data_IF_959425403582
#
_entry.id   IF_959425403582
#
_cell.length_a   1.000
_cell.length_b   1.000
_cell.length_c   1.000
_cell.angle_alpha   90.00
_cell.angle_beta   90.00
_cell.angle_gamma   90.00
#
_symmetry.space_group_name_H-M   'P 1'
#
loop_
_entity.id
_entity.type
_entity.pdbx_description
1 polymer ?
#
# COMPACT_ATOMS: atom_id res chain seq x y z
N UNK A 1 9.71 -4.49 -9.49
CA UNK A 1 11.12 -4.79 -9.21
C UNK A 1 11.38 -5.66 -10.33
N UNK A 2 12.40 -5.55 -10.98
CA UNK A 2 13.36 -6.56 -12.35
C UNK A 2 14.05 -7.56 -11.29
N UNK A 3 14.80 -8.31 -12.14
CA UNK A 3 15.25 -9.62 -12.11
C UNK A 3 15.59 -10.14 -13.84
N UNK A 4 16.54 -11.34 -13.30
CA UNK A 4 17.03 -11.61 -14.39
C UNK A 4 15.93 -12.34 -15.28
N UNK A 5 15.58 -12.44 -16.53
CA UNK A 5 14.62 -12.60 -17.54
C UNK A 5 14.88 -13.32 -19.01
N UNK A 6 16.32 -13.05 -19.58
CA UNK A 6 16.85 -13.05 -20.47
C UNK A 6 17.77 -14.38 -20.41
N UNK A 7 17.56 -15.54 -21.31
CA UNK A 7 18.59 -16.66 -21.32
C UNK A 7 18.65 -17.56 -19.75
N UNK A 8 17.49 -17.56 -19.16
CA UNK A 8 16.90 -18.17 -18.36
C UNK A 8 17.17 -19.66 -18.31
N UNK A 9 18.01 -20.63 -18.00
CA UNK A 9 17.99 -22.03 -18.14
C UNK A 9 17.12 -22.28 -16.92
N UNK A 10 15.72 -23.49 -17.41
CA UNK A 10 14.35 -23.66 -16.69
C UNK A 10 14.16 -24.94 -16.85
N UNK A 11 13.73 -25.52 -16.40
CA UNK A 11 13.20 -27.43 -16.41
C UNK A 11 12.10 -26.94 -17.14
N UNK A 12 12.29 -28.29 -18.44
CA UNK A 12 11.42 -28.24 -19.79
C UNK A 12 10.68 -29.51 -19.72
N UNK A 13 9.82 -30.19 -19.89
CA UNK A 13 8.82 -31.43 -19.27
C UNK A 13 9.66 -32.47 -20.59
N UNK A 14 10.07 -33.77 -20.40
CA UNK A 14 10.62 -34.41 -21.55
C UNK A 14 10.01 -34.39 -23.00
N UNK A 15 8.86 -34.52 -22.74
CA UNK A 15 7.74 -34.53 -23.71
C UNK A 15 8.28 -33.73 -25.08
N UNK A 16 8.62 -32.22 -24.93
CA UNK A 16 8.88 -31.34 -25.00
C UNK A 16 10.19 -31.12 -25.74
N UNK A 17 11.61 -31.52 -24.84
CA UNK A 17 12.71 -31.59 -24.94
C UNK A 17 13.50 -33.05 -24.18
N UNK A 18 14.39 -33.89 -25.04
CA UNK A 18 14.92 -34.68 -24.21
C UNK A 18 16.35 -34.38 -23.36
N UNK A 19 16.59 -33.24 -23.31
CA UNK A 19 17.65 -33.17 -22.36
C UNK A 19 16.66 -32.31 -20.75
N UNK A 20 15.36 -32.48 -20.83
CA UNK A 20 14.57 -31.91 -19.85
C UNK A 20 14.89 -30.33 -19.79
N UNK A 21 15.50 -29.50 -20.56
CA UNK A 21 15.62 -28.24 -20.07
C UNK A 21 15.23 -27.44 -21.61
N UNK A 22 14.78 -26.40 -21.05
CA UNK A 22 15.35 -25.16 -21.94
C UNK A 22 15.83 -23.89 -21.79
N UNK A 23 16.92 -23.63 -22.28
CA UNK A 23 18.27 -22.80 -21.78
C UNK A 23 18.10 -21.47 -22.18
N UNK A 24 17.34 -20.74 -22.99
CA UNK A 24 17.09 -19.15 -23.88
C UNK A 24 15.46 -19.11 -23.15
N UNK A 25 15.79 -19.07 -22.45
CA UNK A 25 13.99 -18.90 -21.74
C UNK A 25 14.05 -17.01 -21.50
N UNK A 26 12.91 -16.64 -22.16
CA UNK A 26 12.92 -15.42 -21.96
C UNK A 26 12.13 -14.57 -22.16
N UNK A 27 11.77 -14.00 -21.03
CA UNK A 27 10.09 -12.90 -20.44
C UNK A 27 10.57 -12.80 -18.68
N UNK A 28 9.51 -11.77 -18.57
CA UNK A 28 9.05 -11.41 -17.12
C UNK A 28 8.38 -12.91 -16.33
N UNK A 29 7.93 -13.69 -17.43
CA UNK A 29 7.59 -14.91 -16.95
C UNK A 29 8.43 -15.92 -16.20
N UNK A 30 10.06 -15.37 -16.59
CA UNK A 30 11.12 -16.22 -16.12
C UNK A 30 11.75 -15.21 -14.84
N UNK A 31 11.73 -14.07 -15.00
CA UNK A 31 11.79 -12.96 -13.83
C UNK A 31 10.66 -13.15 -12.82
N UNK A 32 9.72 -13.17 -12.90
CA UNK A 32 9.04 -13.58 -11.61
C UNK A 32 9.20 -14.43 -10.60
N UNK A 33 9.39 -15.74 -11.15
CA UNK A 33 9.51 -16.90 -9.75
C UNK A 33 11.17 -16.28 -9.37
N UNK A 34 11.91 -15.85 -9.62
CA UNK A 34 13.13 -15.29 -9.37
C UNK A 34 12.98 -14.50 -7.95
N UNK A 35 12.13 -13.78 -8.03
CA UNK A 35 11.45 -12.42 -7.58
C UNK A 35 10.65 -13.31 -6.43
N UNK A 36 9.87 -14.69 -6.62
CA UNK A 36 9.07 -15.27 -5.96
C UNK A 36 9.77 -16.20 -4.77
N UNK A 37 10.48 -16.70 -5.39
CA UNK A 37 11.66 -17.50 -4.51
C UNK A 37 12.48 -17.04 -3.68
N UNK A 38 12.96 -15.45 -3.78
CA UNK A 38 13.96 -14.83 -3.09
C UNK A 38 12.68 -14.21 -1.92
N UNK A 39 11.78 -13.94 -2.52
CA UNK A 39 10.88 -13.32 -1.44
C UNK A 39 10.74 -14.85 -0.16
N UNK A 40 10.67 -15.81 -0.37
CA UNK A 40 10.15 -16.79 0.28
C UNK A 40 11.21 -17.10 1.13
N UNK A 41 12.41 -16.99 0.35
CA UNK A 41 13.78 -16.91 1.62
C UNK A 41 13.85 -16.06 2.54
N UNK A 42 13.63 -14.70 1.75
CA UNK A 42 13.74 -13.61 2.92
C UNK A 42 12.71 -14.07 4.11
N UNK A 43 11.83 -14.27 3.82
CA UNK A 43 10.69 -14.59 4.82
C UNK A 43 10.72 -15.65 5.25
N UNK A 44 11.66 -16.58 5.16
CA UNK A 44 12.36 -17.47 5.81
C UNK A 44 12.63 -17.27 6.78
N UNK A 45 13.76 -16.06 6.05
CA UNK A 45 15.00 -15.78 7.44
C UNK A 45 14.19 -14.85 8.21
N UNK A 46 13.49 -13.67 8.01
CA UNK A 46 12.94 -12.72 8.52
C UNK A 46 11.28 -13.19 8.77
N UNK A 47 11.15 -14.32 9.64
CA UNK A 47 9.63 -14.77 9.61
C UNK A 47 8.77 -13.87 10.91
N UNK A 48 9.14 -13.09 11.31
CA UNK A 48 8.16 -11.51 11.79
C UNK A 48 7.81 -10.53 11.07
N UNK A 49 8.19 -10.61 9.73
CA UNK A 49 7.65 -9.82 8.88
C UNK A 49 6.39 -10.25 8.54
N UNK A 50 5.60 -8.76 8.57
CA UNK A 50 4.18 -9.45 7.65
C UNK A 50 4.14 -9.03 5.95
N UNK A 51 3.38 -9.48 5.27
CA UNK A 51 3.10 -9.43 3.93
C UNK A 51 3.65 -8.33 3.37
N UNK A 52 2.92 -7.09 3.71
CA UNK A 52 3.33 -5.67 3.75
C UNK A 52 4.98 -5.19 3.59
N UNK A 53 4.87 -5.40 5.14
CA UNK A 53 6.40 -5.66 5.06
C UNK A 53 7.65 -6.07 4.78
N UNK A 54 6.95 -7.09 4.05
CA UNK A 54 7.61 -7.94 2.78
C UNK A 54 8.31 -7.38 1.59
N UNK A 55 6.73 -6.94 0.96
CA UNK A 55 6.63 -6.49 -0.12
C UNK A 55 7.35 -4.93 0.19
N UNK A 56 7.38 -4.02 0.60
CA UNK A 56 8.35 -3.28 1.30
C UNK A 56 9.24 -3.22 1.18
N UNK A 57 10.32 -4.37 1.97
CA UNK A 57 11.20 -4.18 2.03
C UNK A 57 12.12 -4.53 0.71
N UNK A 58 11.39 -5.98 -0.15
CA UNK A 58 11.50 -6.64 -1.09
C UNK A 58 12.32 -5.07 -2.80
N UNK A 59 10.97 -3.72 -1.79
CA UNK A 59 11.16 -2.79 -2.97
C UNK A 59 12.01 -1.89 -2.84
N UNK A 60 12.57 -1.59 -1.61
CA UNK A 60 13.27 -0.43 -1.16
C UNK A 60 14.98 -1.21 -1.25
N UNK A 61 14.65 -2.02 -1.15
CA UNK A 61 16.46 -2.76 -0.97
C UNK A 61 16.91 -3.14 -2.07
N UNK A 62 16.39 -2.75 -3.40
CA UNK A 62 16.24 -3.29 -4.99
C UNK A 62 17.75 -2.23 -5.08
N UNK A 63 18.36 -2.81 -6.01
CA UNK A 63 19.52 -1.74 -6.68
C UNK A 63 18.66 -1.41 -7.84
N UNK A 64 19.16 0.04 -7.63
CA UNK A 64 18.44 0.72 -8.62
C UNK A 64 19.51 0.59 -9.66
N UNK A 65 18.92 0.56 -10.99
CA UNK A 65 19.97 -0.13 -12.34
C UNK A 65 19.25 0.92 -13.62
N UNK A 66 18.40 1.94 -12.99
CA UNK A 66 17.63 3.22 -14.28
C UNK A 66 18.08 4.11 -13.49
N UNK A 67 16.62 4.70 -13.87
CA UNK A 67 16.85 6.13 -13.02
C UNK A 67 16.17 6.19 -11.50
N UNK A 68 16.93 7.45 -11.03
CA UNK A 68 17.08 7.64 -9.57
C UNK A 68 15.60 6.88 -9.26
N UNK A 69 15.67 5.43 -8.10
CA UNK A 69 14.41 5.22 -7.37
C UNK A 69 13.29 4.74 -8.49
N UNK A 70 12.18 4.78 -8.44
CA UNK A 70 10.76 4.50 -9.08
C UNK A 70 11.36 4.74 -10.82
N UNK A 71 11.22 3.54 -11.77
CA UNK A 71 10.94 3.90 -13.44
C UNK A 71 10.00 3.20 -13.82
N UNK A 72 9.22 3.07 -15.09
CA UNK A 72 8.52 2.39 -15.27
C UNK A 72 9.40 1.20 -16.05
N UNK A 73 10.66 1.10 -16.60
CA UNK A 73 11.05 -0.21 -17.07
C UNK A 73 11.46 -1.17 -15.95
N UNK A 74 12.42 -0.56 -14.72
CA UNK A 74 13.00 -1.45 -13.56
C UNK A 74 12.13 -1.72 -12.22
N UNK A 75 11.03 -0.54 -12.17
CA UNK A 75 10.42 0.14 -10.73
C UNK A 75 11.42 0.61 -9.87
N UNK A 76 11.21 -0.52 -8.56
CA UNK A 76 12.59 0.28 -7.87
C UNK A 76 13.89 -0.40 -7.86
N UNK A 77 14.08 -1.16 -9.29
CA UNK A 77 15.12 -1.69 -9.77
C UNK A 77 15.28 -3.13 -9.44
N UNK A 78 16.97 -3.75 -9.69
CA UNK A 78 16.88 -5.43 -9.80
C UNK A 78 16.91 -5.62 -8.06
N UNK A 79 16.52 -7.25 -8.40
CA UNK A 79 16.61 -7.81 -6.56
C UNK A 79 17.99 -7.80 -5.94
N UNK A 80 17.49 -7.76 -4.95
CA UNK A 80 19.26 -7.86 -4.09
C UNK A 80 18.92 -8.46 -2.72
N UNK A 81 19.04 -9.52 -2.58
CA UNK A 81 18.83 -10.56 -1.38
C UNK A 81 19.63 -9.93 -0.30
N UNK A 82 20.92 -10.05 -0.66
CA UNK A 82 22.10 -9.26 0.81
C UNK A 82 21.55 -7.93 1.19
N UNK A 83 20.85 -7.14 0.22
CA UNK A 83 20.53 -5.93 1.02
C UNK A 83 18.79 -6.07 1.58
N UNK A 84 17.95 -6.98 0.84
CA UNK A 84 16.77 -7.07 1.63
C UNK A 84 16.96 -7.82 3.42
N UNK A 85 17.81 -8.56 2.97
CA UNK A 85 17.84 -9.55 3.92
C UNK A 85 18.62 -8.13 5.31
N UNK A 86 19.37 -7.26 5.15
CA UNK A 86 20.09 -6.27 6.19
C UNK A 86 19.12 -4.65 6.25
N UNK A 87 18.46 -4.99 5.25
CA UNK A 87 17.13 -3.89 5.73
C UNK A 87 16.56 -3.15 6.90
N UNK A 88 16.49 -2.48 7.53
CA UNK A 88 15.18 -2.20 8.29
C UNK A 88 14.01 -2.43 8.20
N UNK A 89 13.54 -3.44 9.34
CA UNK A 89 11.85 -3.83 9.29
C UNK A 89 11.22 -2.38 8.72
N UNK A 90 10.47 -2.81 7.52
CA UNK A 90 9.80 -1.56 7.19
C UNK A 90 8.45 -1.68 8.15
N UNK A 91 7.71 -0.26 8.07
CA UNK A 91 7.06 -0.21 9.18
C UNK A 91 5.73 -0.71 8.97
N UNK A 92 4.83 -1.32 10.08
CA UNK A 92 3.50 -2.28 9.25
C UNK A 92 2.29 -1.54 8.60
N UNK A 93 2.05 -1.84 7.36
CA UNK A 93 0.91 -0.82 6.59
C UNK A 93 -0.57 -1.83 6.61
N UNK A 94 -0.94 -2.37 7.46
CA UNK A 94 -2.04 -3.59 7.29
C UNK A 94 -3.18 -3.58 6.29
N UNK A 95 -3.75 -2.07 5.55
CA UNK A 95 -4.73 -2.38 4.88
C UNK A 95 -4.41 -2.21 3.35
N UNK A 96 -3.23 -2.13 3.26
CA UNK A 96 -2.46 -2.25 1.67
C UNK A 96 -3.36 -3.58 0.99
N UNK A 97 -3.51 -3.38 -0.51
CA UNK A 97 -3.52 -2.08 -0.92
C UNK A 97 -4.83 -1.05 -1.14
N UNK A 98 -4.44 -0.31 -0.74
CA UNK A 98 -5.79 1.08 -0.90
C UNK A 98 -5.60 2.27 -1.34
N UNK A 99 -5.49 2.17 -2.24
CA UNK A 99 -5.19 3.62 -3.60
C UNK A 99 -6.49 4.10 -3.87
N UNK A 100 -7.31 2.92 -4.34
CA UNK A 100 -8.45 3.04 -4.57
C UNK A 100 -10.34 2.42 -4.18
N UNK A 101 -11.06 2.65 -4.19
CA UNK A 101 -12.10 2.66 -3.55
C UNK A 101 -12.46 0.84 -3.91
N UNK A 102 -12.24 0.42 -5.05
CA UNK A 102 -12.13 -1.20 -5.35
C UNK A 102 -11.24 -2.00 -4.64
N UNK A 103 -10.23 -1.37 -3.91
CA UNK A 103 -9.53 -2.20 -2.94
C UNK A 103 -10.20 -2.06 -1.37
N UNK A 104 -10.45 -1.03 -0.88
CA UNK A 104 -11.06 -0.50 0.55
C UNK A 104 -12.71 -1.19 0.34
N UNK A 105 -13.26 -1.37 -0.21
CA UNK A 105 -15.03 -1.32 -0.48
C UNK A 105 -15.46 -2.81 -0.27
N UNK A 106 -16.49 -3.75 0.01
CA UNK A 106 -16.78 -4.88 0.18
C UNK A 106 -17.67 -4.76 -0.90
N UNK A 107 -17.41 -6.23 -1.47
CA UNK A 107 -18.02 -6.93 -2.60
C UNK A 107 -16.94 -6.01 -3.63
N UNK A 108 -15.92 -5.55 -4.02
CA UNK A 108 -15.46 -4.97 -4.95
C UNK A 108 -14.63 -5.61 -5.62
N UNK A 109 -13.28 -5.40 -5.55
CA UNK A 109 -11.85 -6.20 -5.76
C UNK A 109 -12.14 -7.34 -4.39
N UNK A 110 -11.91 -7.10 -3.56
CA UNK A 110 -12.32 -7.94 -2.22
C UNK A 110 -13.76 -8.42 -1.74
N UNK A 111 -14.24 -9.59 -1.68
CA UNK A 111 -14.99 -9.95 -0.58
C UNK A 111 -15.27 -8.97 0.34
N UNK A 112 -14.75 -8.51 1.00
CA UNK A 112 -14.84 -7.75 2.68
C UNK A 112 -14.92 -6.76 2.49
N UNK A 113 -13.58 -6.02 1.89
CA UNK A 113 -12.98 -4.71 1.88
C UNK A 113 -12.18 -4.57 2.99
N UNK A 114 -11.65 -3.48 3.25
CA UNK A 114 -10.69 -3.23 4.29
C UNK A 114 -11.29 -2.42 5.66
N UNK A 115 -11.05 -3.15 7.01
CA UNK A 115 -12.06 -2.68 7.93
C UNK A 115 -12.10 -0.94 8.28
N UNK A 116 -13.02 -0.23 8.39
CA UNK A 116 -12.87 1.31 8.67
C UNK A 116 -12.62 1.65 9.74
N UNK A 117 -11.65 3.08 9.99
CA UNK A 117 -10.89 3.18 11.26
C UNK A 117 -12.11 3.43 12.11
N UNK A 118 -13.65 3.97 12.01
CA UNK A 118 -14.55 3.97 12.93
C UNK A 118 -15.33 3.18 12.04
N UNK A 119 -16.62 2.96 12.84
CA UNK A 119 -17.46 2.16 12.27
C UNK A 119 -18.91 2.42 13.73
N UNK A 120 -20.12 2.29 13.36
CA UNK A 120 -21.81 2.23 14.62
C UNK A 120 -20.77 1.16 15.71
N UNK A 121 -20.50 2.07 16.76
CA UNK A 121 -19.79 1.57 18.06
C UNK A 121 -18.56 1.59 18.43
N UNK A 122 -18.20 1.87 17.56
CA UNK A 122 -16.38 2.25 17.06
C UNK A 122 -16.06 4.06 16.74
N UNK A 123 -15.77 4.48 18.32
CA UNK A 123 -15.49 6.02 18.13
C UNK A 123 -14.30 6.67 17.60
N UNK A 124 -13.01 5.62 17.57
CA UNK A 124 -11.88 6.06 17.38
C UNK A 124 -11.12 4.63 16.88
N UNK A 125 -10.02 5.18 16.14
CA UNK A 125 -8.93 4.49 15.40
C UNK A 125 -7.99 4.88 14.90
N UNK A 126 -7.03 4.24 14.91
CA UNK A 126 -5.39 4.73 14.44
C UNK A 126 -5.14 3.67 13.28
N UNK A 127 -4.13 4.46 12.24
CA UNK A 127 -3.38 3.73 11.08
C UNK A 127 -2.14 4.70 11.65
N UNK A 128 -1.04 3.69 10.78
CA UNK A 128 0.07 4.26 10.14
C UNK A 128 0.87 3.93 9.00
N UNK A 129 0.81 4.27 7.96
CA UNK A 129 1.59 4.20 6.21
C UNK A 129 1.97 4.67 5.77
N UNK A 130 2.64 4.30 4.90
CA UNK A 130 3.53 5.09 3.78
C UNK A 130 2.83 5.30 2.71
N UNK A 131 3.56 6.80 1.78
CA UNK A 131 2.97 6.92 0.91
C UNK A 131 4.14 7.20 -0.42
N UNK A 132 4.29 7.25 -1.63
CA UNK A 132 5.34 7.44 -2.59
C UNK A 132 4.63 7.95 -3.62
N UNK A 133 4.88 9.20 -4.15
CA UNK A 133 4.28 9.90 -5.68
C UNK A 133 4.59 8.89 -6.82
N UNK A 134 5.40 7.97 -6.88
CA UNK A 134 5.56 7.27 -7.64
C UNK A 134 4.92 5.81 -7.94
N UNK A 135 5.01 5.55 -7.19
CA UNK A 135 3.75 3.87 -7.43
C UNK A 135 2.70 3.65 -6.63
N UNK A 136 2.85 4.47 -5.43
CA UNK A 136 1.85 4.23 -4.15
C UNK A 136 1.34 6.13 -3.36
N UNK A 137 0.82 6.93 -4.42
CA UNK A 137 0.56 8.11 -4.00
C UNK A 137 -0.60 8.44 -3.56
N UNK A 138 -1.26 7.52 -3.26
CA UNK A 138 -2.70 7.98 -1.89
C UNK A 138 -2.62 6.72 -1.28
N UNK A 139 -3.49 6.87 0.44
CA UNK A 139 -4.05 5.82 0.80
C UNK A 139 -5.38 6.22 0.91
N UNK A 140 -6.38 5.51 0.86
CA UNK A 140 -7.66 5.69 1.63
C UNK A 140 -8.35 4.88 2.24
N UNK A 141 -8.55 5.32 3.22
CA UNK A 141 -9.59 4.64 4.83
C UNK A 141 -10.73 5.14 4.58
N UNK A 142 -11.44 3.97 4.86
CA UNK A 142 -12.79 3.94 5.44
C UNK A 142 -13.43 4.18 6.76
N UNK A 143 -13.96 5.53 7.04
CA UNK A 143 -14.85 6.18 8.34
C UNK A 143 -15.78 6.53 8.30
N UNK A 144 -16.57 6.78 9.83
CA UNK A 144 -17.90 6.52 10.06
C UNK A 144 -17.75 7.76 10.72
N UNK A 145 -18.90 8.41 10.08
CA UNK A 145 -19.11 9.78 10.36
C UNK A 145 -20.92 9.99 11.53
N UNK A 146 -21.09 9.95 12.56
CA UNK A 146 -21.89 9.41 13.01
C UNK A 146 -23.53 10.81 12.88
N UNK A 147 -24.65 10.66 12.92
CA UNK A 147 -25.72 11.47 12.66
C UNK A 147 -25.45 12.40 13.84
N UNK A 148 -25.33 14.08 13.33
CA UNK A 148 -25.87 15.00 14.38
C UNK A 148 -24.00 15.22 15.24
N UNK A 149 -23.46 14.78 14.99
CA UNK A 149 -21.81 13.99 15.52
C UNK A 149 -20.69 14.94 14.53
N UNK A 150 -19.13 14.99 14.87
CA UNK A 150 -18.32 15.66 14.85
C UNK A 150 -17.05 14.64 14.38
N UNK A 151 -16.61 14.52 12.99
CA UNK A 151 -15.26 13.36 13.09
C UNK A 151 -14.14 14.14 12.51
N UNK A 152 -13.12 14.00 13.88
CA UNK A 152 -11.77 14.45 13.82
C UNK A 152 -11.04 13.86 13.24
N UNK A 153 -10.40 13.57 11.88
CA UNK A 153 -8.90 13.32 11.62
C UNK A 153 -7.48 13.99 11.35
N UNK A 154 -6.87 13.50 12.68
CA UNK A 154 -5.62 13.88 12.64
C UNK A 154 -4.22 13.34 12.24
N UNK A 155 -3.57 13.99 11.35
CA UNK A 155 -2.82 13.61 11.13
C UNK A 155 -1.09 14.02 10.87
N UNK A 156 0.22 13.13 11.58
CA UNK A 156 1.52 14.02 11.08
C UNK A 156 2.28 13.23 10.61
N UNK A 157 3.35 13.46 10.07
CA UNK A 157 4.46 13.31 8.84
C UNK A 157 4.36 14.32 7.98
N UNK A 158 5.05 14.22 6.80
CA UNK A 158 5.00 14.84 5.31
C UNK A 158 3.81 14.63 4.38
N UNK A 159 2.67 14.88 4.83
CA UNK A 159 1.74 14.07 4.43
C UNK A 159 0.77 15.29 4.09
N UNK A 160 -0.45 15.37 3.18
CA UNK A 160 -1.48 15.83 3.01
C UNK A 160 -2.90 14.41 3.90
N UNK A 161 -3.93 15.28 4.50
CA UNK A 161 -5.19 14.99 4.47
C UNK A 161 -6.53 15.39 4.00
N UNK A 162 -7.08 14.33 3.69
CA UNK A 162 -8.64 15.34 3.40
C UNK A 162 -9.89 14.05 3.03
N UNK A 163 -10.95 14.54 3.66
CA UNK A 163 -12.12 13.52 4.09
C UNK A 163 -12.86 13.90 3.07
N UNK A 164 -13.00 12.80 2.34
CA UNK A 164 -14.00 12.76 1.23
C UNK A 164 -15.54 12.15 0.97
N UNK A 165 -16.58 12.37 0.28
CA UNK A 165 -18.14 11.94 0.39
C UNK A 165 -17.53 10.71 -0.38
N UNK A 166 -18.34 9.65 0.55
CA UNK A 166 -18.33 8.36 -0.95
C UNK A 166 -18.79 7.96 -1.91
N UNK A 167 -20.06 8.87 -1.71
CA UNK A 167 -20.56 9.62 -3.71
C UNK A 167 -20.16 9.81 -4.29
N UNK A 168 -19.11 10.95 -4.16
CA UNK A 168 -18.02 11.96 -4.98
C UNK A 168 -16.24 11.52 -5.54
N UNK A 169 -16.10 10.43 -4.62
CA UNK A 169 -14.99 9.95 -4.36
C UNK A 169 -13.93 11.32 -4.70
N UNK A 170 -13.71 12.01 -5.22
CA UNK A 170 -13.36 13.23 -5.74
C UNK A 170 -13.50 14.55 -4.56
N UNK A 171 -14.77 15.03 -4.15
CA UNK A 171 -15.15 16.08 -3.71
C UNK A 171 -15.04 16.08 -2.15
N UNK A 172 -13.68 16.90 -1.75
CA UNK A 172 -13.58 17.05 -0.41
C UNK A 172 -14.27 17.49 0.02
N UNK A 173 -14.94 16.74 1.59
CA UNK A 173 -16.12 17.48 2.74
C UNK A 173 -15.17 18.35 3.54
N UNK A 174 -14.02 18.11 3.69
CA UNK A 174 -13.08 18.99 4.66
C UNK A 174 -11.64 18.08 4.05
N UNK A 175 -10.40 19.54 4.43
CA UNK A 175 -8.95 19.21 3.90
C UNK A 175 -8.37 19.55 5.45
N UNK A 176 -7.73 18.75 5.75
CA UNK A 176 -6.90 19.04 6.92
C UNK A 176 -6.09 20.47 6.99
N UNK A 177 -6.08 21.13 8.10
CA UNK A 177 -5.34 22.47 8.07
C UNK A 177 -4.35 21.82 9.54
N UNK A 178 -2.63 22.39 9.26
CA UNK A 178 -1.89 21.87 10.83
C UNK A 178 -1.96 20.67 10.77
N UNK A 179 -2.45 19.87 10.06
CA UNK A 179 -2.73 18.12 10.08
C UNK A 179 -3.57 17.55 10.75
N UNK A 180 -4.83 19.12 11.47
CA UNK A 180 -6.20 18.22 11.13
C UNK A 180 -7.75 18.70 10.30
N UNK A 181 -8.28 17.69 10.22
CA UNK A 181 -9.25 17.91 9.47
C UNK A 181 -10.73 17.17 10.28
N UNK A 182 -11.65 18.32 10.11
CA UNK A 182 -12.79 18.19 10.67
C UNK A 182 -14.13 18.05 9.69
N UNK A 183 -15.23 17.26 10.07
CA UNK A 183 -16.32 17.17 9.53
C UNK A 183 -17.73 16.78 10.04
N UNK A 184 -18.41 17.59 10.35
CA UNK A 184 -19.40 17.89 10.84
C UNK A 184 -20.57 17.21 9.96
N UNK A 185 -21.51 15.77 10.57
CA UNK A 185 -22.42 15.55 9.57
C UNK A 185 -23.59 16.54 10.70
N UNK A 186 -23.94 17.00 10.03
CA UNK A 186 -25.30 17.86 9.83
C UNK A 186 -26.76 16.82 9.72
N UNK A 187 -26.24 15.81 9.62
CA UNK A 187 -27.68 14.72 8.93
C UNK A 187 -28.19 14.23 9.86
N UNK A 188 -28.95 13.52 10.05
CA UNK A 188 -30.32 13.03 10.50
C UNK A 188 -29.40 11.29 10.37
N UNK A 189 -28.77 10.80 9.49
CA UNK A 189 -28.30 9.61 9.33
C UNK A 189 -26.74 9.70 9.14
N UNK A 190 -26.16 8.60 9.86
CA UNK A 190 -24.74 8.50 9.72
C UNK A 190 -24.06 8.02 8.52
N UNK A 191 -22.78 8.33 8.07
CA UNK A 191 -22.57 8.18 6.76
C UNK A 191 -20.94 7.82 7.11
N UNK A 192 -20.56 6.80 5.69
CA UNK A 192 -19.00 6.87 5.49
C UNK A 192 -18.34 7.38 4.78
N UNK A 193 -17.23 7.34 4.71
CA UNK A 193 -16.51 8.73 3.77
C UNK A 193 -14.87 8.12 3.85
N UNK A 194 -14.56 8.33 2.97
CA UNK A 194 -12.82 8.09 2.92
C UNK A 194 -12.17 9.26 3.59
N UNK A 195 -10.60 8.42 4.16
CA UNK A 195 -9.99 9.18 4.31
C UNK A 195 -9.04 9.30 3.52
N UNK A 196 -8.43 10.30 2.85
CA UNK A 196 -7.37 10.61 1.88
C UNK A 196 -6.43 10.73 2.13
N UNK A 197 -4.80 10.24 2.32
CA UNK A 197 -3.86 10.71 2.64
C UNK A 197 -3.01 10.69 1.37
N UNK A 198 -2.13 11.91 1.27
CA UNK A 198 -1.02 12.16 0.10
C UNK A 198 0.12 12.37 0.50
N UNK A 199 1.59 12.35 -0.16
CA UNK A 199 2.41 12.92 0.33
C UNK A 199 2.75 14.35 0.06
N UNK A 200 3.39 14.94 0.93
CA UNK A 200 3.31 16.78 0.80
C UNK A 200 4.77 17.23 0.88
N UNK A 201 5.54 17.83 -0.28
CA UNK A 201 6.71 18.58 -0.38
C UNK A 201 7.33 17.12 -0.41
N UNK A 202 7.61 15.90 0.19
CA UNK A 202 8.48 14.94 -0.48
C UNK A 202 8.02 13.69 -1.13
N UNK A 203 9.24 13.41 -1.90
CA UNK A 203 8.69 12.08 -2.95
C UNK A 203 8.25 11.27 -1.83
N UNK A 204 8.68 10.68 -1.16
CA UNK A 204 7.81 9.65 -0.17
C UNK A 204 7.83 10.43 1.26
N UNK A 205 6.67 10.02 1.91
CA UNK A 205 6.50 9.90 3.35
C UNK A 205 5.65 9.26 4.67
N UNK A 206 6.28 8.54 5.69
CA UNK A 206 5.46 7.95 6.43
C UNK A 206 4.88 8.80 7.48
N UNK A 207 3.57 8.21 7.49
CA UNK A 207 2.69 9.17 8.90
C UNK A 207 1.85 8.36 9.21
N UNK A 208 1.20 9.21 10.35
CA UNK A 208 0.15 8.71 11.20
C UNK A 208 -1.13 9.45 10.99
N UNK A 209 -2.02 8.39 11.18
CA UNK A 209 -3.52 8.98 11.46
C UNK A 209 -4.23 8.42 12.54
N UNK A 210 -4.59 9.45 13.44
CA UNK A 210 -5.71 9.37 14.21
C UNK A 210 -7.30 9.92 14.36
N UNK A 211 -8.58 8.79 14.31
CA UNK A 211 -9.54 9.29 13.79
C UNK A 211 -10.30 9.45 15.68
N UNK A 212 -11.28 10.30 15.35
CA UNK A 212 -12.22 10.01 16.92
C UNK A 212 -13.44 10.67 16.38
N UNK A 213 -14.51 10.55 16.91
CA UNK A 213 -15.83 11.03 17.16
C UNK A 213 -15.74 11.74 18.03
N UNK A 214 -16.12 13.13 18.04
CA UNK A 214 -16.87 13.88 19.42
C UNK A 214 -18.34 14.02 19.18
N UNK A 215 -18.91 14.90 20.15
CA UNK A 215 -19.80 15.34 20.36
C UNK A 215 -19.71 16.87 19.61
N UNK A 216 -21.23 17.20 19.43
CA UNK A 216 -21.21 18.35 18.73
C UNK A 216 -21.05 19.49 19.28
#
# INVERSE_FOLDING_TARGET
>A
MAAPGADIPVAEPLAQDASGYLLDANGTSFASPLVAGAAGWVWTVRSNLDNTQLFELMRRSATDIGARGFDNATGWGLLNIPAALSFPTPRRDPQEPNEQPEEIEPHALFANGTPPLTAPGRTAGSIAGHVDRSEDPIDLYRVWAPARRVLHARVSGSVTLRLLARSAKTHAVAVARRGLATYRNGSERGAYLYLEVRPHGAREASYNVRVTIARR
#
